data_IF_555912385941
#
_entry.id   IF_555912385941
#
_cell.length_a   1.000
_cell.length_b   1.000
_cell.length_c   1.000
_cell.angle_alpha   90.00
_cell.angle_beta   90.00
_cell.angle_gamma   90.00
#
_symmetry.space_group_name_H-M   'P 1'
#
loop_
_entity.id
_entity.type
_entity.pdbx_description
1 polymer ?
#
# COMPACT_ATOMS: atom_id res chain seq x y z
N UNK A 1 5.67 -8.56 -29.71
CA UNK A 1 5.69 -8.95 -28.27
C UNK A 1 4.60 -8.48 -27.79
N UNK A 2 3.52 -9.09 -26.86
CA UNK A 2 2.40 -8.97 -26.12
C UNK A 2 3.08 -8.95 -24.46
N UNK A 3 4.32 -7.96 -24.37
CA UNK A 3 4.97 -7.78 -23.20
C UNK A 3 4.69 -6.51 -22.40
N UNK A 4 4.99 -6.43 -20.98
CA UNK A 4 5.17 -5.36 -20.66
C UNK A 4 6.73 -4.98 -20.26
N UNK A 5 7.22 -4.16 -20.57
CA UNK A 5 8.82 -4.31 -20.76
C UNK A 5 9.11 -2.68 -19.37
N UNK A 6 9.61 -2.79 -18.59
CA UNK A 6 9.70 -1.95 -17.69
C UNK A 6 11.27 -1.93 -17.30
N UNK A 7 12.14 -0.71 -17.65
CA UNK A 7 13.07 -0.51 -16.71
C UNK A 7 12.95 0.87 -16.06
N UNK A 8 13.25 0.63 -14.71
CA UNK A 8 13.84 1.54 -13.66
C UNK A 8 15.22 1.80 -13.83
N UNK A 9 15.69 3.33 -13.48
CA UNK A 9 16.93 3.90 -13.51
C UNK A 9 17.73 3.18 -12.13
N UNK A 10 19.32 2.19 -12.76
CA UNK A 10 19.72 1.54 -11.76
C UNK A 10 18.92 0.28 -11.80
N UNK A 11 18.26 -0.11 -12.35
CA UNK A 11 17.56 -1.74 -12.06
C UNK A 11 17.85 -2.46 -13.33
N UNK A 12 17.77 -3.90 -13.33
CA UNK A 12 17.97 -4.33 -14.85
C UNK A 12 16.24 -4.04 -15.01
N UNK A 13 16.00 -4.36 -16.57
CA UNK A 13 15.03 -4.49 -17.25
C UNK A 13 14.08 -5.81 -16.92
N UNK A 14 12.79 -5.33 -16.40
CA UNK A 14 11.92 -6.52 -16.04
C UNK A 14 11.20 -6.87 -17.62
N UNK A 15 10.57 -8.03 -17.53
CA UNK A 15 9.68 -8.38 -19.09
C UNK A 15 8.55 -9.23 -18.22
N UNK A 16 7.17 -9.18 -18.91
CA UNK A 16 6.40 -9.59 -17.95
C UNK A 16 5.90 -10.07 -19.44
N UNK A 17 5.23 -11.17 -19.60
CA UNK A 17 4.46 -12.28 -20.49
C UNK A 17 3.20 -11.15 -20.32
N UNK A 18 2.61 -11.04 -21.10
CA UNK A 18 1.25 -10.26 -20.94
C UNK A 18 0.04 -11.58 -21.28
N UNK A 19 0.27 -12.59 -22.23
CA UNK A 19 -0.29 -13.91 -22.29
C UNK A 19 -0.47 -14.85 -20.74
N UNK A 20 0.74 -14.47 -20.33
CA UNK A 20 0.39 -15.34 -19.07
C UNK A 20 1.13 -14.49 -17.77
N UNK A 21 -0.09 -14.31 -17.25
CA UNK A 21 -0.68 -13.85 -15.77
C UNK A 21 -0.84 -14.16 -14.19
N UNK A 22 -0.31 -15.73 -14.42
CA UNK A 22 -0.30 -16.69 -13.62
C UNK A 22 0.49 -16.46 -12.20
N UNK A 23 0.35 -15.92 -10.98
CA UNK A 23 1.31 -15.87 -10.33
C UNK A 23 2.36 -17.03 -9.97
N UNK A 24 3.40 -16.56 -9.82
CA UNK A 24 4.43 -17.76 -9.82
C UNK A 24 5.45 -17.69 -8.21
N UNK A 25 5.07 -18.76 -8.02
CA UNK A 25 5.94 -18.35 -6.45
C UNK A 25 7.28 -18.24 -6.58
N UNK A 26 8.03 -18.42 -6.98
CA UNK A 26 9.50 -18.99 -7.53
C UNK A 26 9.78 -16.91 -8.21
N UNK A 27 8.45 -15.76 -8.48
CA UNK A 27 8.75 -14.65 -7.95
C UNK A 27 8.39 -13.97 -6.81
N UNK A 28 7.66 -14.20 -6.56
CA UNK A 28 7.20 -13.95 -4.58
C UNK A 28 8.34 -12.68 -4.30
N UNK A 29 8.16 -12.00 -3.65
CA UNK A 29 8.97 -10.64 -3.21
C UNK A 29 10.05 -9.88 -4.78
N UNK A 30 9.78 -10.32 -6.05
CA UNK A 30 10.05 -9.41 -7.26
C UNK A 30 9.17 -9.09 -7.53
N UNK A 31 10.25 -7.29 -8.55
CA UNK A 31 9.42 -6.49 -9.17
C UNK A 31 8.34 -7.70 -10.05
N UNK A 32 8.74 -8.40 -10.55
CA UNK A 32 8.48 -9.30 -11.61
C UNK A 32 6.30 -9.80 -11.40
N UNK A 33 6.80 -9.60 -10.42
CA UNK A 33 5.05 -10.92 -9.19
C UNK A 33 4.46 -9.53 -9.60
N UNK A 34 4.70 -8.11 -8.44
CA UNK A 34 3.69 -6.91 -8.78
C UNK A 34 3.59 -6.38 -9.92
N UNK A 35 4.20 -6.61 -11.20
CA UNK A 35 3.57 -5.92 -12.16
C UNK A 35 2.70 -6.77 -12.91
N UNK A 36 3.16 -8.32 -12.78
CA UNK A 36 2.26 -9.27 -13.13
C UNK A 36 0.78 -9.43 -12.21
N UNK A 37 0.94 -9.25 -10.92
CA UNK A 37 -0.55 -9.08 -10.54
C UNK A 37 -0.69 -7.87 -10.86
N UNK A 38 -0.22 -6.37 -11.20
CA UNK A 38 -1.17 -5.22 -11.26
C UNK A 38 -1.58 -5.55 -12.97
N UNK A 39 -0.87 -6.37 -13.80
CA UNK A 39 -1.92 -6.59 -15.31
C UNK A 39 -2.76 -7.34 -15.07
N UNK A 40 -2.86 -8.63 -14.07
CA UNK A 40 -4.00 -9.26 -14.08
C UNK A 40 -4.80 -8.51 -13.39
N UNK A 41 -4.83 -7.62 -12.40
CA UNK A 41 -6.11 -7.37 -11.51
C UNK A 41 -6.44 -5.64 -12.72
N UNK A 42 -5.93 -5.43 -13.36
CA UNK A 42 -6.51 -4.70 -14.66
C UNK A 42 -7.10 -5.41 -16.09
N UNK A 43 -7.07 -6.36 -16.49
CA UNK A 43 -7.37 -7.24 -16.84
C UNK A 43 -8.47 -7.83 -16.48
N UNK A 44 -8.87 -8.27 -15.30
CA UNK A 44 -10.04 -8.70 -14.90
C UNK A 44 -10.83 -7.92 -14.50
N UNK A 45 -10.72 -6.24 -14.96
CA UNK A 45 -11.37 -5.24 -14.79
C UNK A 45 -11.39 -4.69 -16.69
N UNK A 46 -11.37 -5.16 -17.01
CA UNK A 46 -11.21 -5.16 -18.91
C UNK A 46 -10.18 -4.68 -19.42
N UNK A 47 -8.78 -4.37 -18.81
CA UNK A 47 -7.69 -3.47 -19.32
C UNK A 47 -7.07 -4.42 -20.98
N UNK A 48 -7.85 -3.76 -21.83
CA UNK A 48 -7.02 -4.53 -23.23
C UNK A 48 -5.53 -4.17 -23.31
N UNK A 49 -4.76 -4.91 -22.56
CA UNK A 49 -3.16 -5.25 -22.80
C UNK A 49 -2.82 -5.08 -23.83
N UNK A 50 -1.59 -4.81 -24.30
CA UNK A 50 -1.08 -4.83 -25.14
C UNK A 50 0.37 -4.30 -25.27
N UNK A 51 1.44 -4.88 -25.65
CA UNK A 51 2.50 -4.61 -25.65
C UNK A 51 3.37 -3.21 -25.63
N UNK A 52 3.89 -2.98 -24.21
CA UNK A 52 4.56 -1.22 -23.86
C UNK A 52 5.52 -1.59 -22.99
N UNK A 53 6.30 -0.36 -23.17
CA UNK A 53 7.76 -0.17 -22.93
C UNK A 53 7.68 0.74 -21.90
N UNK A 54 8.30 1.25 -20.76
CA UNK A 54 8.34 1.80 -19.69
C UNK A 54 9.64 2.02 -19.30
N UNK A 55 10.14 3.12 -19.16
CA UNK A 55 11.41 3.30 -18.18
C UNK A 55 10.64 4.43 -17.13
N UNK A 56 11.12 4.06 -16.20
CA UNK A 56 10.73 4.84 -14.51
C UNK A 56 12.47 5.37 -14.33
N UNK A 57 12.07 6.88 -13.52
CA UNK A 57 12.83 7.27 -13.01
C UNK A 57 12.26 8.00 -11.82
N UNK A 58 13.17 7.95 -10.80
CA UNK A 58 12.69 8.47 -9.24
C UNK A 58 13.56 9.04 -8.16
N UNK A 59 12.88 10.19 -7.72
CA UNK A 59 13.30 10.57 -6.54
C UNK A 59 13.12 10.31 -4.93
N UNK A 60 11.96 9.59 -5.21
CA UNK A 60 11.47 8.99 -4.13
C UNK A 60 12.79 8.16 -2.98
N UNK A 61 13.21 8.47 -1.90
CA UNK A 61 14.38 7.42 -1.25
C UNK A 61 14.03 6.25 -1.37
N UNK A 62 14.74 5.18 -1.50
CA UNK A 62 14.58 3.56 -1.17
C UNK A 62 14.38 3.58 0.39
N UNK A 63 13.89 2.18 1.20
CA UNK A 63 14.00 2.30 2.40
C UNK A 63 13.89 3.37 3.40
N UNK A 64 13.79 4.66 3.17
CA UNK A 64 13.76 6.14 3.92
C UNK A 64 12.35 5.43 4.32
N UNK A 65 11.48 4.69 4.60
CA UNK A 65 9.69 4.92 5.19
C UNK A 65 9.07 5.70 4.54
N UNK A 66 8.87 6.38 3.41
CA UNK A 66 8.18 6.89 3.00
C UNK A 66 7.56 6.13 1.62
N UNK A 67 7.54 5.00 1.80
CA UNK A 67 6.55 3.71 0.62
C UNK A 67 6.92 4.22 -0.56
N UNK A 68 8.18 4.21 -1.12
CA UNK A 68 8.56 4.06 -2.55
C UNK A 68 8.08 2.82 -3.34
N UNK A 69 7.71 1.71 -2.56
CA UNK A 69 7.18 0.22 -3.34
C UNK A 69 6.17 0.92 -3.45
N UNK A 70 4.75 1.02 -2.88
CA UNK A 70 3.49 1.78 -2.93
C UNK A 70 3.49 2.71 -4.07
N UNK A 71 4.40 3.48 -3.84
CA UNK A 71 4.80 4.85 -5.37
C UNK A 71 4.92 4.37 -6.39
N UNK A 72 5.80 3.21 -6.45
CA UNK A 72 5.93 2.29 -7.75
C UNK A 72 4.97 1.58 -8.39
N UNK A 73 4.17 1.10 -7.85
CA UNK A 73 2.69 0.43 -7.43
C UNK A 73 1.91 1.33 -8.24
N UNK A 74 1.63 2.50 -8.00
CA UNK A 74 0.22 3.37 -8.11
C UNK A 74 0.87 4.09 -9.32
N UNK A 75 2.06 4.18 -9.65
CA UNK A 75 2.88 4.77 -10.85
C UNK A 75 2.48 3.67 -11.98
N UNK A 76 2.80 2.42 -11.74
CA UNK A 76 2.69 1.31 -12.72
C UNK A 76 0.83 1.08 -13.14
N UNK A 77 0.24 1.52 -11.79
CA UNK A 77 -1.40 1.38 -11.98
C UNK A 77 -1.93 2.02 -12.89
N UNK A 78 -1.26 3.86 -12.71
CA UNK A 78 -1.78 5.09 -13.43
C UNK A 78 -1.76 4.67 -14.70
N UNK A 79 -0.01 4.14 -14.97
CA UNK A 79 0.11 3.93 -16.35
C UNK A 79 -0.65 2.91 -17.09
N UNK A 80 -0.87 1.81 -16.50
CA UNK A 80 -1.84 0.39 -16.72
C UNK A 80 -3.67 1.02 -17.30
N UNK A 81 -4.30 1.82 -16.28
CA UNK A 81 -5.12 2.72 -16.16
C UNK A 81 -5.41 3.79 -17.41
N UNK A 82 -3.83 4.42 -17.77
CA UNK A 82 -3.71 5.29 -18.82
C UNK A 82 -3.73 4.85 -20.33
N UNK A 83 -3.57 3.94 -20.34
CA UNK A 83 -2.75 3.41 -21.67
C UNK A 83 -4.37 1.93 -22.13
N UNK A 84 -4.64 1.26 -21.15
CA UNK A 84 -5.32 0.01 -21.03
C UNK A 84 -7.08 0.37 -20.65
N UNK A 85 -7.46 0.92 -20.09
CA UNK A 85 -8.80 1.11 -19.54
C UNK A 85 -9.55 2.15 -21.04
N UNK A 86 -10.76 1.82 -21.25
CA UNK A 86 -11.11 2.65 -21.72
C UNK A 86 -12.62 3.26 -20.67
N UNK A 87 -12.69 2.81 -19.94
CA UNK A 87 -13.09 3.56 -18.81
C UNK A 87 -12.11 3.33 -17.45
N UNK A 88 -12.03 4.74 -17.17
CA UNK A 88 -10.85 5.03 -16.35
C UNK A 88 -11.15 4.71 -14.54
N UNK A 89 -10.92 3.77 -14.31
CA UNK A 89 -10.99 3.54 -12.81
C UNK A 89 -10.45 4.62 -11.95
N UNK A 90 -11.04 4.57 -10.55
CA UNK A 90 -10.49 5.77 -9.44
C UNK A 90 -9.63 6.06 -9.07
N UNK A 91 -8.39 6.66 -8.40
CA UNK A 91 -7.02 6.72 -7.74
C UNK A 91 -7.45 5.80 -6.51
N UNK A 92 -8.74 5.20 -5.94
CA UNK A 92 -9.29 4.35 -4.89
C UNK A 92 -8.96 2.98 -5.06
N UNK A 93 -9.35 2.76 -6.39
CA UNK A 93 -9.09 1.27 -7.20
C UNK A 93 -7.86 1.49 -7.70
N UNK A 94 -6.73 2.26 -8.10
CA UNK A 94 -5.66 2.07 -8.37
C UNK A 94 -5.16 1.79 -7.05
N UNK A 95 -4.78 2.30 -5.94
CA UNK A 95 -4.64 1.79 -4.82
C UNK A 95 -5.22 0.28 -4.12
N UNK A 96 -6.29 -0.06 -4.34
CA UNK A 96 -6.43 -1.02 -4.03
C UNK A 96 -6.20 -2.27 -4.67
N UNK A 97 -6.10 -2.04 -6.21
CA UNK A 97 -5.02 -2.63 -7.23
C UNK A 97 -3.56 -3.01 -6.82
N UNK A 98 -2.75 -2.09 -6.61
CA UNK A 98 -1.48 -2.06 -5.32
C UNK A 98 -1.42 -3.35 -4.92
N UNK A 99 -2.12 -2.57 -3.62
CA UNK A 99 -2.35 -3.61 -2.73
C UNK A 99 -2.73 -5.17 -2.76
N UNK A 100 -3.67 -5.40 -3.82
CA UNK A 100 -3.85 -6.37 -4.04
C UNK A 100 -3.01 -7.76 -4.77
N UNK A 101 -1.61 -6.80 -5.68
CA UNK A 101 -0.64 -7.13 -6.11
C UNK A 101 -0.06 -7.52 -4.97
N UNK A 102 0.27 -6.74 -4.44
CA UNK A 102 1.18 -6.97 -2.99
C UNK A 102 0.74 -7.96 -2.67
N UNK A 103 -0.28 -8.16 -1.67
CA UNK A 103 -0.68 -9.18 -1.05
C UNK A 103 -0.75 -10.42 -1.82
N UNK A 104 -1.09 -10.52 -3.03
CA UNK A 104 -1.45 -12.02 -3.73
C UNK A 104 -0.17 -12.46 -4.58
N UNK A 105 0.36 -11.32 -5.62
CA UNK A 105 1.54 -11.99 -6.13
C UNK A 105 2.77 -11.89 -5.60
N UNK A 106 3.30 -10.15 -4.71
CA UNK A 106 4.21 -10.48 -3.68
C UNK A 106 4.61 -11.17 -3.06
N UNK A 107 3.17 -11.55 -1.86
CA UNK A 107 3.53 -12.21 -0.96
C UNK A 107 3.78 -11.59 -0.03
N UNK A 108 3.56 -10.18 0.49
CA UNK A 108 3.92 -9.60 1.24
C UNK A 108 2.41 -8.95 1.86
N UNK A 109 2.02 -9.42 3.39
CA UNK A 109 1.13 -8.71 3.84
C UNK A 109 1.14 -7.35 3.97
N UNK A 110 0.37 -6.02 3.59
CA UNK A 110 0.22 -4.87 4.20
C UNK A 110 -0.78 -4.20 3.95
N UNK A 111 -0.81 -2.69 4.83
CA UNK A 111 -2.27 -2.30 4.61
C UNK A 111 -2.42 -1.51 3.41
N UNK A 112 -3.60 -0.73 3.11
CA UNK A 112 -3.93 -0.03 2.24
C UNK A 112 -3.62 1.86 2.18
N UNK A 113 -2.99 2.17 3.16
CA UNK A 113 -2.58 3.35 3.76
C UNK A 113 -1.46 4.07 2.59
N UNK A 114 -0.34 3.14 2.65
CA UNK A 114 0.29 3.92 1.51
C UNK A 114 0.26 3.82 0.23
N UNK A 115 -0.48 3.41 -0.42
CA UNK A 115 -1.02 3.45 -1.79
C UNK A 115 -1.80 4.42 -1.88
N UNK A 116 -2.74 4.04 -1.19
CA UNK A 116 -4.12 5.15 -1.11
C UNK A 116 -3.59 6.72 -0.85
N UNK A 117 -2.57 6.80 0.04
CA UNK A 117 -1.99 8.02 0.25
C UNK A 117 -1.02 8.37 -1.20
N UNK A 118 -0.45 7.27 -2.10
CA UNK A 118 0.31 7.71 -2.68
C UNK A 118 -0.79 7.98 -4.67
N UNK A 119 -1.69 7.21 -4.50
CA UNK A 119 -2.58 7.49 -5.65
C UNK A 119 -3.69 8.92 -5.32
N UNK A 120 -4.09 9.01 -4.04
CA UNK A 120 -4.74 10.38 -4.19
C UNK A 120 -4.36 11.16 -4.10
N UNK A 121 -3.04 11.64 -3.28
CA UNK A 121 -2.61 12.60 -3.48
C UNK A 121 -2.36 13.28 -2.02
N UNK A 122 -1.78 14.49 -2.32
CA UNK A 122 -1.55 16.07 -1.53
C UNK A 122 -2.18 15.01 0.46
N UNK A 123 -2.96 15.58 1.60
CA UNK A 123 -2.95 15.64 2.46
C UNK A 123 -4.27 14.90 2.82
N UNK A 124 -4.81 13.97 3.15
CA UNK A 124 -6.22 13.11 3.17
C UNK A 124 -6.21 12.36 4.54
N UNK A 125 -7.40 12.26 4.78
CA UNK A 125 -7.94 11.53 5.85
C UNK A 125 -8.53 10.02 5.35
N UNK A 126 -8.43 9.09 6.31
CA UNK A 126 -9.03 7.51 5.38
C UNK A 126 -9.47 6.92 6.87
N UNK A 127 -10.63 6.91 6.41
CA UNK A 127 -11.34 5.93 7.34
C UNK A 127 -12.05 4.51 6.74
N UNK A 128 -11.35 3.62 7.85
CA UNK A 128 -11.27 1.86 7.16
C UNK A 128 -12.42 1.30 7.84
N UNK A 129 -13.22 2.01 8.01
CA UNK A 129 -15.01 1.56 8.71
C UNK A 129 -15.28 0.42 7.51
N UNK A 130 -15.32 0.42 6.25
CA UNK A 130 -15.84 -0.73 5.75
C UNK A 130 -14.18 -0.73 4.70
N UNK A 131 -13.73 -1.43 4.46
CA UNK A 131 -12.14 -1.48 3.93
C UNK A 131 -12.23 -1.52 2.29
N UNK A 132 -13.42 -2.26 1.89
CA UNK A 132 -13.89 -2.14 0.48
C UNK A 132 -13.77 -1.29 -0.16
N UNK A 133 -14.89 -0.08 0.34
CA UNK A 133 -15.09 1.02 0.18
C UNK A 133 -14.36 1.84 1.15
N UNK A 134 -13.09 2.24 1.95
CA UNK A 134 -12.94 3.16 2.52
C UNK A 134 -13.52 4.73 2.60
N UNK A 135 -13.69 5.31 3.28
CA UNK A 135 -13.92 6.80 3.02
C UNK A 135 -13.14 7.13 2.87
N UNK A 136 -12.52 8.65 1.78
CA UNK A 136 -11.10 9.50 2.00
C UNK A 136 -11.56 10.48 1.37
N UNK A 137 -11.12 11.75 2.46
CA UNK A 137 -11.54 12.91 2.45
C UNK A 137 -9.95 13.76 2.39
N UNK A 138 -10.19 14.69 1.52
CA UNK A 138 -9.09 15.79 1.10
C UNK A 138 -9.00 16.74 2.09
N UNK A 139 -7.68 16.75 3.09
CA UNK A 139 -7.84 18.32 3.64
C UNK A 139 -6.84 19.15 3.33
N UNK A 140 -7.56 20.19 3.22
CA UNK A 140 -7.03 21.55 2.78
C UNK A 140 -6.25 22.26 3.89
N UNK A 141 -4.56 22.02 3.85
CA UNK A 141 -3.86 22.63 4.70
C UNK A 141 -2.58 22.96 3.77
N UNK A 142 -2.71 24.52 3.96
CA UNK A 142 -1.49 25.27 3.35
C UNK A 142 -0.36 25.29 4.60
N UNK A 143 0.48 24.28 4.83
CA UNK A 143 1.55 24.25 5.55
C UNK A 143 2.69 26.05 5.86
N UNK A 144 2.87 26.45 4.93
CA UNK A 144 3.77 27.77 4.19
C UNK A 144 3.17 28.94 4.89
N UNK A 145 1.05 28.95 4.85
CA UNK A 145 0.68 29.86 5.20
C UNK A 145 0.03 29.70 7.28
N UNK A 146 0.45 29.05 7.23
CA UNK A 146 0.87 28.29 8.87
C UNK A 146 1.70 28.78 8.87
N UNK A 147 3.04 29.22 8.74
CA UNK A 147 4.48 29.33 8.80
C UNK A 147 4.91 27.98 9.37
N UNK A 148 4.61 26.71 9.05
CA UNK A 148 5.18 25.50 9.04
C UNK A 148 5.94 25.17 7.84
N UNK A 149 6.90 23.84 8.09
CA UNK A 149 7.69 23.33 6.99
C UNK A 149 7.22 21.52 7.36
N UNK A 150 6.55 21.07 6.34
CA UNK A 150 6.97 19.68 6.26
C UNK A 150 8.29 19.00 6.22
N UNK A 151 8.91 18.27 7.47
CA UNK A 151 10.63 17.92 6.62
C UNK A 151 10.53 16.37 7.17
N UNK A 152 11.13 15.60 6.08
CA UNK A 152 11.40 14.30 6.37
C UNK A 152 13.23 13.84 6.67
N UNK A 153 13.48 13.58 7.83
CA UNK A 153 14.89 13.73 8.39
C UNK A 153 15.35 12.23 8.29
N UNK A 154 16.24 11.51 7.26
CA UNK A 154 16.73 10.13 6.75
C UNK A 154 17.40 9.79 8.64
N UNK A 155 16.79 9.04 9.09
CA UNK A 155 17.62 8.42 10.18
C UNK A 155 18.87 7.81 10.13
N UNK A 156 19.28 6.89 8.80
CA UNK A 156 20.08 6.35 8.43
C UNK A 156 20.26 4.62 8.93
N UNK A 157 18.78 4.43 9.13
CA UNK A 157 18.22 3.12 9.59
C UNK A 157 17.58 2.84 8.64
N UNK A 158 17.93 1.13 7.91
CA UNK A 158 17.12 0.45 7.36
C UNK A 158 15.60 -0.13 7.77
N UNK A 159 14.52 -0.38 7.32
CA UNK A 159 13.80 -1.24 8.07
C UNK A 159 13.03 -2.06 7.37
N UNK A 160 14.15 -2.72 6.56
CA UNK A 160 13.79 -4.13 5.89
C UNK A 160 13.93 -5.18 6.28
N UNK A 161 14.39 -5.80 7.81
CA UNK A 161 14.40 -6.63 8.32
C UNK A 161 13.41 -6.55 9.32
N UNK A 162 12.79 -5.39 9.43
CA UNK A 162 11.92 -5.47 10.70
C UNK A 162 10.33 -6.32 10.33
N UNK A 163 10.14 -7.25 9.50
CA UNK A 163 8.86 -7.44 8.79
C UNK A 163 7.75 -8.02 9.86
N UNK A 164 8.77 -9.05 11.07
CA UNK A 164 8.29 -9.48 11.87
C UNK A 164 7.67 -8.56 12.78
N UNK A 165 7.87 -7.48 13.25
CA UNK A 165 7.63 -6.05 14.17
C UNK A 165 6.82 -5.58 13.46
N UNK A 166 6.68 -5.56 12.02
CA UNK A 166 5.56 -4.59 11.13
C UNK A 166 4.51 -5.74 11.43
N UNK A 167 4.59 -7.20 11.06
CA UNK A 167 3.20 -8.20 11.00
C UNK A 167 2.70 -8.43 12.61
N UNK A 168 3.30 -7.65 13.71
CA UNK A 168 2.72 -8.41 14.93
C UNK A 168 1.78 -6.74 15.30
N UNK A 169 2.03 -5.68 14.86
CA UNK A 169 1.13 -4.56 15.30
C UNK A 169 0.33 -4.78 14.83
N UNK A 170 -0.54 -4.94 13.67
CA UNK A 170 -1.68 -5.44 13.97
C UNK A 170 -2.58 -6.55 14.23
N UNK A 171 -1.56 -7.88 15.28
CA UNK A 171 -2.30 -8.80 15.85
C UNK A 171 -2.21 -8.03 17.05
N UNK A 172 -1.09 -7.20 17.78
CA UNK A 172 -1.66 -6.83 18.68
C UNK A 172 -2.85 -5.70 19.35
N UNK A 173 -2.71 -4.63 17.38
CA UNK A 173 -3.74 -3.94 17.95
C UNK A 173 -5.34 -4.90 17.56
N UNK A 174 -5.82 -6.08 17.49
CA UNK A 174 -6.79 -7.24 17.36
C UNK A 174 -6.77 -7.65 18.45
N UNK A 175 -6.07 -7.94 19.29
CA UNK A 175 -5.57 -8.25 20.48
C UNK A 175 -6.33 -7.03 21.79
N UNK A 176 -5.87 -6.44 21.52
CA UNK A 176 -6.52 -5.54 22.60
C UNK A 176 -7.87 -5.08 22.19
N UNK A 177 -8.10 -4.74 20.54
CA UNK A 177 -9.42 -4.54 20.41
C UNK A 177 -10.65 -5.85 21.43
N UNK A 178 -9.62 -7.16 21.27
CA UNK A 178 -10.79 -8.26 21.81
C UNK A 178 -10.51 -8.03 23.03
N UNK A 179 -9.85 -7.59 24.20
CA UNK A 179 -10.17 -7.34 25.33
C UNK A 179 -11.12 -6.14 25.34
N UNK A 180 -11.41 -5.37 24.52
CA UNK A 180 -12.91 -4.49 24.35
C UNK A 180 -13.88 -4.72 24.14
N UNK A 181 -13.73 -6.22 23.42
CA UNK A 181 -15.43 -6.41 23.15
C UNK A 181 -15.55 -5.94 21.61
N UNK A 182 -14.49 -5.89 20.31
CA UNK A 182 -14.37 -5.38 19.20
C UNK A 182 -13.64 -6.39 18.45
N UNK A 183 -13.85 -6.41 17.15
CA UNK A 183 -12.85 -7.17 16.25
C UNK A 183 -11.68 -6.23 15.99
N UNK A 184 -11.48 -5.01 15.56
CA UNK A 184 -10.54 -4.11 15.34
C UNK A 184 -10.98 -2.56 16.24
N UNK A 185 -9.82 -1.65 16.70
CA UNK A 185 -10.11 -0.86 17.73
C UNK A 185 -10.82 0.36 17.19
N UNK A 186 -10.71 0.54 15.44
CA UNK A 186 -11.91 1.24 14.90
C UNK A 186 -13.58 1.33 15.58
N UNK A 187 -14.09 -0.28 15.96
CA UNK A 187 -15.43 0.04 16.49
C UNK A 187 -15.17 0.21 17.94
N UNK A 188 -14.35 0.04 18.63
CA UNK A 188 -14.26 0.35 20.29
C UNK A 188 -14.48 1.56 20.50
N UNK A 189 -15.45 1.95 21.15
CA UNK A 189 -15.62 3.44 21.69
C UNK A 189 -14.45 3.44 22.39
N UNK A 190 -13.55 4.66 22.48
CA UNK A 190 -12.59 5.17 22.98
C UNK A 190 -12.63 5.49 24.40
N UNK A 191 -13.50 6.04 24.82
CA UNK A 191 -14.15 5.59 26.37
C UNK A 191 -13.85 3.91 27.27
N UNK A 192 -14.25 3.13 26.09
CA UNK A 192 -14.40 1.65 26.58
C UNK A 192 -12.96 1.46 26.48
N UNK A 193 -12.09 1.72 25.82
CA UNK A 193 -10.46 1.53 25.23
C UNK A 193 -9.93 1.95 26.80
N UNK A 194 -10.17 3.43 26.93
CA UNK A 194 -9.52 4.07 28.19
C UNK A 194 -10.03 3.20 29.35
N UNK A 195 -11.51 2.67 29.90
CA UNK A 195 -12.04 2.04 30.97
C UNK A 195 -11.03 0.53 30.88
N UNK A 196 -10.41 -0.33 29.98
CA UNK A 196 -10.28 -1.40 29.72
C UNK A 196 -8.66 -1.71 29.72
N UNK A 197 -7.66 -0.16 29.72
CA UNK A 197 -6.50 -0.47 29.76
C UNK A 197 -5.72 -1.30 30.93
N UNK A 198 -6.25 -1.27 32.09
CA UNK A 198 -5.49 -2.41 33.24
C UNK A 198 -5.98 -3.67 32.83
N UNK A 199 -6.48 -4.42 31.86
CA UNK A 199 -6.69 -5.25 31.29
C UNK A 199 -6.00 -5.73 29.94
N UNK A 200 -5.96 -4.53 28.93
CA UNK A 200 -5.56 -4.38 27.97
C UNK A 200 -3.84 -4.84 28.21
N UNK A 201 -3.28 -4.18 29.16
CA UNK A 201 -1.87 -4.40 29.97
C UNK A 201 -1.16 -5.42 30.28
N UNK A 202 -2.05 -6.40 31.17
CA UNK A 202 -2.41 -7.43 31.81
C UNK A 202 -2.28 -8.51 30.20
N UNK A 203 -2.95 -8.50 29.81
CA UNK A 203 -3.42 -9.34 28.26
C UNK A 203 -2.55 -9.79 27.49
N UNK A 204 -2.30 -8.24 27.04
CA UNK A 204 -1.44 -8.35 25.86
C UNK A 204 -0.58 -7.59 25.98
N UNK A 205 0.13 -7.00 27.08
CA UNK A 205 1.16 -6.58 27.27
C UNK A 205 1.49 -5.01 26.79
N UNK A 206 2.51 -4.09 27.65
CA UNK A 206 2.57 -2.68 27.72
C UNK A 206 2.72 -2.25 26.06
N UNK A 207 3.37 -2.80 25.17
CA UNK A 207 3.26 -2.78 23.48
C UNK A 207 2.66 -2.51 22.93
N UNK A 208 1.35 -3.05 23.27
CA UNK A 208 0.18 -3.90 22.54
C UNK A 208 -0.90 -2.27 23.33
N UNK A 209 -0.57 -2.16 23.96
CA UNK A 209 -1.23 -0.43 24.51
C UNK A 209 -0.60 1.13 24.28
N UNK A 210 0.46 0.58 24.22
CA UNK A 210 1.17 2.27 23.85
C UNK A 210 1.12 2.14 21.89
#
# INVERSE_FOLDING_TARGET
LNQLRVQSEGYDLCVIDLDDLTARKEEENTTASLLRGECEAFRQRGAKLSGLDVYISSNVPKGSGVSSSAAFEVLVGVILNDCFMTEKVSPIAIAQIGQWAENVYFGKPCGLMDQMASSVGNIITIDFADKANPDVEPVQVDFSKAGLALCILDSGADHADLTDEYAAIPNECRAVAAVCGGEVLRVVPFETFLANIPACRKQCGDRAVL
#
